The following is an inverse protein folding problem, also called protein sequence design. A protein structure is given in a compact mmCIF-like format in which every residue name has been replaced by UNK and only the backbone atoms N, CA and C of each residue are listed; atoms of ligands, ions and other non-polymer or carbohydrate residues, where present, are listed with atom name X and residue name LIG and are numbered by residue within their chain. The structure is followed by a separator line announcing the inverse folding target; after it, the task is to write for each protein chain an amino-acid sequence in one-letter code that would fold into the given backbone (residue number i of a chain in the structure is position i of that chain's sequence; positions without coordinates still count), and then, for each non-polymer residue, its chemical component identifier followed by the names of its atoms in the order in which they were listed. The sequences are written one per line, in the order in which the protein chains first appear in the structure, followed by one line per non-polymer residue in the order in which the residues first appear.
data_IF_714296828193
#
_entry.id   IF_714296828193
#
_cell.length_a   1.000
_cell.length_b   1.000
_cell.length_c   1.000
_cell.angle_alpha   90.00
_cell.angle_beta   90.00
_cell.angle_gamma   90.00
#
_symmetry.space_group_name_H-M   'P 1'
#
loop_
_entity.id
_entity.type
_entity.pdbx_description
1 polymer ?
#
# COMPACT_ATOMS: atom_id res chain seq x y z
N UNK A 1 -9.17 -20.98 7.24
CA UNK A 1 -9.70 -20.04 6.45
C UNK A 1 -8.56 -20.12 5.54
N UNK A 2 -8.76 -19.59 4.26
CA UNK A 2 -7.91 -18.94 3.44
C UNK A 2 -7.02 -17.79 3.64
N UNK A 3 -5.70 -17.92 4.02
CA UNK A 3 -5.61 -16.31 4.72
C UNK A 3 -5.54 -15.38 3.28
N UNK A 4 -6.20 -14.21 3.63
CA UNK A 4 -6.47 -12.61 2.76
C UNK A 4 -5.57 -11.96 2.85
N UNK A 5 -5.17 -11.77 4.26
CA UNK A 5 -4.03 -10.27 4.45
C UNK A 5 -2.90 -10.15 3.96
N UNK A 6 -2.17 -8.78 3.05
CA UNK A 6 -1.08 -8.76 2.78
C UNK A 6 -0.63 -7.35 4.09
N UNK A 7 0.27 -7.70 4.69
CA UNK A 7 0.32 -6.69 5.72
C UNK A 7 2.26 -5.91 5.60
N UNK A 8 2.43 -4.99 5.91
CA UNK A 8 4.04 -4.59 6.11
C UNK A 8 4.70 -5.23 7.37
N UNK A 9 5.71 -5.89 6.90
CA UNK A 9 6.14 -5.97 8.37
C UNK A 9 7.59 -4.85 8.34
N UNK A 10 7.55 -4.97 10.09
CA UNK A 10 8.30 -4.41 10.38
C UNK A 10 9.32 -5.22 11.60
N UNK A 11 10.66 -4.45 11.98
CA UNK A 11 11.46 -5.33 12.66
C UNK A 11 11.68 -5.09 13.95
N UNK A 12 10.05 -4.86 14.31
CA UNK A 12 9.86 -4.60 16.12
C UNK A 12 9.25 -6.14 16.52
N UNK A 13 9.43 -6.52 17.62
CA UNK A 13 9.84 -7.30 18.60
C UNK A 13 8.40 -7.43 18.98
N UNK A 14 7.58 -6.68 19.27
CA UNK A 14 6.17 -6.89 20.25
C UNK A 14 5.18 -6.99 18.97
N UNK A 15 5.20 -6.22 17.15
CA UNK A 15 5.23 -6.59 16.32
C UNK A 15 5.18 -7.80 15.07
N UNK A 16 6.55 -8.10 15.66
CA UNK A 16 6.51 -9.80 15.25
C UNK A 16 5.80 -10.77 15.78
N UNK A 17 5.42 -10.60 16.97
CA UNK A 17 4.62 -11.58 18.34
C UNK A 17 3.28 -11.46 17.53
N UNK A 18 3.06 -10.00 17.43
CA UNK A 18 1.32 -9.88 16.88
C UNK A 18 1.11 -10.97 15.47
N UNK A 19 1.96 -10.87 14.69
CA UNK A 19 2.02 -11.01 13.00
C UNK A 19 2.52 -12.91 13.85
N UNK A 20 2.86 -13.39 14.38
CA UNK A 20 3.11 -14.60 14.96
C UNK A 20 1.46 -15.43 14.77
N UNK A 21 1.22 -14.55 15.70
CA UNK A 21 -0.70 -14.89 16.51
C UNK A 21 -1.62 -14.81 15.62
N UNK A 22 -0.85 -14.39 13.95
CA UNK A 22 -2.26 -14.15 13.06
C UNK A 22 -1.71 -14.89 11.84
N UNK A 23 -0.31 -15.65 11.69
CA UNK A 23 -0.13 -16.00 10.74
C UNK A 23 -1.42 -16.69 9.94
N UNK A 24 -1.91 -17.38 10.36
CA UNK A 24 -3.16 -18.31 9.29
C UNK A 24 -4.09 -17.00 8.58
N UNK A 25 -4.03 -15.60 9.20
CA UNK A 25 -5.00 -14.57 7.90
C UNK A 25 -4.24 -14.10 7.42
N UNK A 26 -2.85 -14.71 6.97
CA UNK A 26 -1.40 -13.92 6.55
C UNK A 26 -1.26 -14.38 5.08
N UNK A 27 -1.38 -13.82 4.02
CA UNK A 27 -1.43 -14.11 2.67
C UNK A 27 -0.03 -14.09 2.51
N UNK A 28 0.76 -13.18 2.90
CA UNK A 28 1.91 -12.27 2.32
C UNK A 28 2.28 -11.07 3.48
N UNK A 29 3.70 -11.10 3.76
CA UNK A 29 3.90 -9.55 4.26
C UNK A 29 5.14 -9.03 3.25
N UNK A 30 4.76 -7.61 3.52
CA UNK A 30 5.91 -6.68 2.38
C UNK A 30 7.02 -5.75 3.04
N UNK A 31 7.66 -6.02 3.06
CA UNK A 31 9.16 -5.05 3.73
C UNK A 31 10.26 -4.24 2.73
N UNK A 32 10.74 -3.28 3.75
CA UNK A 32 11.95 -2.49 3.06
C UNK A 32 13.23 -2.64 3.00
N UNK A 33 13.97 -2.50 1.96
CA UNK A 33 15.37 -3.26 2.30
C UNK A 33 16.23 -2.13 3.15
N UNK A 34 17.13 -1.79 3.67
CA UNK A 34 17.89 -1.37 4.12
C UNK A 34 19.14 -1.04 2.80
N UNK A 35 18.61 0.05 1.90
CA UNK A 35 19.77 0.36 1.05
C UNK A 35 19.77 1.88 0.78
N UNK A 36 20.67 2.72 -0.13
CA UNK A 36 21.08 4.11 -0.28
C UNK A 36 21.19 4.07 -1.53
N UNK A 37 20.69 5.07 -2.55
CA UNK A 37 19.52 5.44 -1.82
C UNK A 37 18.06 4.47 -1.85
N UNK A 38 16.85 5.10 -1.25
CA UNK A 38 15.93 4.09 -0.89
C UNK A 38 15.31 3.91 -1.88
N UNK A 39 14.65 2.49 -2.06
CA UNK A 39 14.01 1.78 -3.08
C UNK A 39 12.61 1.87 -3.04
N UNK A 40 12.18 2.35 -1.61
CA UNK A 40 10.80 2.32 -1.99
C UNK A 40 10.11 3.75 -1.77
N UNK A 41 8.48 3.51 -2.09
CA UNK A 41 7.67 4.23 -2.25
C UNK A 41 7.26 5.63 -0.90
N UNK A 42 8.59 5.35 -0.17
CA UNK A 42 8.05 6.32 0.94
C UNK A 42 9.32 7.12 1.27
N UNK A 43 9.24 8.06 1.67
CA UNK A 43 10.48 8.50 2.15
C UNK A 43 11.01 7.52 3.56
N UNK A 44 12.27 7.43 3.23
CA UNK A 44 13.44 6.65 4.36
C UNK A 44 12.37 6.53 5.69
N UNK A 45 12.13 5.20 5.30
CA UNK A 45 11.56 4.30 6.46
C UNK A 45 12.76 3.65 7.18
N UNK A 46 13.32 4.17 8.27
CA UNK A 46 14.60 3.50 8.75
C UNK A 46 14.08 2.44 9.24
N UNK A 47 14.60 1.24 8.75
CA UNK A 47 14.24 -0.45 9.65
C UNK A 47 15.61 -0.42 9.94
N UNK A 48 15.65 0.40 11.06
CA UNK A 48 17.31 0.04 11.91
C UNK A 48 16.99 -1.79 12.47
N UNK A 49 16.18 -1.97 11.88
CA UNK A 49 15.78 -4.13 12.68
C UNK A 49 16.51 -4.76 11.85
N UNK A 50 16.28 -6.12 12.37
CA UNK A 50 17.64 -7.06 11.57
C UNK A 50 16.22 -7.82 10.67
N UNK A 51 16.12 -8.26 9.67
CA UNK A 51 14.65 -8.90 8.56
C UNK A 51 14.96 -9.96 8.88
N UNK A 52 16.02 -10.79 9.73
CA UNK A 52 15.83 -12.08 10.90
C UNK A 52 14.42 -12.18 10.89
N UNK A 53 13.69 -11.42 11.76
CA UNK A 53 12.39 -11.75 12.23
C UNK A 53 11.40 -12.35 11.43
N UNK A 54 11.72 -11.92 10.04
CA UNK A 54 11.05 -12.92 8.85
C UNK A 54 11.20 -14.86 9.08
N UNK A 55 11.90 -15.01 9.04
CA UNK A 55 12.16 -16.59 9.21
C UNK A 55 11.14 -17.13 10.63
N UNK A 56 10.42 -15.91 11.28
CA UNK A 56 9.36 -16.49 12.20
C UNK A 56 7.59 -16.22 11.93
N UNK A 57 7.58 -16.16 10.24
CA UNK A 57 6.56 -16.12 9.70
C UNK A 57 6.58 -17.56 9.15
N UNK A 58 6.66 -18.51 9.24
CA UNK A 58 6.70 -19.98 7.81
C UNK A 58 5.54 -19.96 7.53
N UNK A 59 5.48 -20.21 6.18
CA UNK A 59 4.26 -20.57 5.08
C UNK A 59 3.89 -19.09 4.68
N UNK A 60 3.65 -18.06 5.77
CA UNK A 60 3.43 -16.37 5.07
C UNK A 60 4.28 -16.17 3.68
N UNK A 61 3.86 -15.73 2.90
CA UNK A 61 4.92 -15.13 1.78
C UNK A 61 5.66 -13.87 2.16
N UNK A 62 6.93 -13.19 1.59
CA UNK A 62 7.93 -12.13 2.24
C UNK A 62 8.11 -11.60 0.62
N UNK A 63 7.68 -10.33 0.52
CA UNK A 63 8.08 -9.29 -0.55
C UNK A 63 9.20 -8.36 -0.40
N UNK A 64 9.93 -8.11 -1.05
CA UNK A 64 11.23 -7.13 -0.80
C UNK A 64 10.39 -5.81 -1.95
N UNK A 65 10.50 -4.76 -1.02
CA UNK A 65 10.08 -3.59 -1.82
C UNK A 65 10.80 -2.50 -2.49
N UNK A 66 10.98 -2.67 -3.72
CA UNK A 66 11.55 -2.39 -4.79
C UNK A 66 10.50 -1.22 -5.43
N UNK A 67 9.90 -0.07 -4.97
CA UNK A 67 8.63 0.35 -5.63
C UNK A 67 8.74 1.68 -5.57
N UNK A 68 9.77 2.09 -5.73
CA UNK A 68 10.07 3.67 -5.60
C UNK A 68 9.63 4.32 -7.15
N UNK A 69 9.14 5.25 -7.68
CA UNK A 69 8.46 6.02 -8.79
C UNK A 69 9.64 5.56 -9.92
N UNK A 70 10.66 5.79 -9.94
CA UNK A 70 12.08 6.08 -10.23
C UNK A 70 13.27 6.07 -9.67
N UNK A 71 13.88 5.47 -10.33
CA UNK A 71 15.76 5.20 -9.39
C UNK A 71 16.82 5.84 -9.54
N UNK A 72 17.77 5.96 -8.86
CA UNK A 72 18.78 6.99 -9.47
C UNK A 72 19.31 6.48 -10.82
N UNK A 73 19.29 7.02 -11.69
CA UNK A 73 19.53 6.63 -13.34
C UNK A 73 21.16 6.16 -13.59
N UNK A 74 22.32 6.22 -12.86
CA UNK A 74 23.54 6.12 -12.46
C UNK A 74 23.48 4.36 -11.47
N UNK A 75 22.54 4.52 -11.01
CA UNK A 75 21.68 2.86 -10.52
C UNK A 75 21.89 1.72 -11.44
N UNK A 76 20.90 2.59 -12.91
CA UNK A 76 20.67 1.96 -14.11
C UNK A 76 21.52 1.76 -14.90
N UNK A 77 22.40 2.30 -15.35
CA UNK A 77 23.40 2.82 -16.54
C UNK A 77 24.51 1.90 -16.29
N UNK A 78 25.26 2.28 -14.89
CA UNK A 78 26.34 1.65 -14.39
C UNK A 78 26.42 -0.19 -14.19
N UNK A 79 27.29 -0.89 -14.86
CA UNK A 79 27.10 -2.12 -14.33
C UNK A 79 27.42 -2.58 -12.98
N UNK A 80 28.00 -1.52 -11.95
CA UNK A 80 28.27 -1.94 -10.26
C UNK A 80 27.42 -1.36 -10.05
N UNK A 81 26.35 -0.74 -9.97
CA UNK A 81 25.34 -0.29 -8.93
C UNK A 81 24.74 -1.01 -8.28
N UNK A 82 24.36 -1.98 -9.34
CA UNK A 82 23.05 -2.67 -8.90
C UNK A 82 23.85 -4.03 -7.84
N UNK A 83 25.16 -3.79 -7.66
CA UNK A 83 25.71 -5.30 -6.96
C UNK A 83 25.70 -5.55 -5.45
N UNK A 84 25.09 -4.29 -5.03
CA UNK A 84 24.65 -4.38 -3.26
C UNK A 84 23.36 -5.10 -3.33
N UNK A 85 22.52 -4.36 -4.31
CA UNK A 85 21.09 -4.89 -4.36
C UNK A 85 21.36 -6.23 -4.49
N UNK A 86 21.70 -6.50 -5.34
CA UNK A 86 22.10 -7.84 -5.68
C UNK A 86 22.51 -8.75 -4.72
N UNK A 87 23.54 -8.65 -3.61
CA UNK A 87 23.85 -9.39 -2.76
C UNK A 87 22.59 -8.93 -1.72
N UNK A 88 22.23 -7.99 -1.06
CA UNK A 88 21.30 -8.39 -0.31
C UNK A 88 19.97 -9.19 -0.65
N UNK A 89 19.54 -9.18 -1.68
CA UNK A 89 18.32 -10.05 -2.50
C UNK A 89 18.98 -11.38 -2.34
N UNK A 90 20.20 -11.64 -3.10
CA UNK A 90 20.39 -12.84 -2.54
C UNK A 90 20.99 -13.84 -1.30
N UNK A 91 21.53 -12.99 -0.56
CA UNK A 91 21.12 -13.49 1.21
C UNK A 91 20.29 -13.70 1.45
N UNK A 92 18.80 -12.85 1.08
CA UNK A 92 17.66 -12.87 1.86
C UNK A 92 16.69 -14.05 1.29
N UNK A 93 17.03 -14.18 -0.06
CA UNK A 93 16.92 -16.00 -1.00
C UNK A 93 17.60 -17.09 -0.16
N UNK A 94 18.44 -16.80 -0.07
CA UNK A 94 19.76 -18.33 0.26
C UNK A 94 19.01 -18.57 1.82
N UNK A 95 18.04 -17.94 2.49
CA UNK A 95 17.97 -17.53 4.11
C UNK A 95 16.45 -17.76 3.69
N UNK A 96 15.60 -18.37 2.45
CA UNK A 96 14.29 -18.34 2.53
C UNK A 96 13.54 -17.14 3.11
N UNK A 97 14.04 -15.91 3.12
CA UNK A 97 13.47 -14.71 3.55
C UNK A 97 13.15 -13.61 2.63
N UNK A 98 12.57 -14.27 1.64
CA UNK A 98 12.35 -13.40 0.64
C UNK A 98 11.56 -14.26 -0.93
N UNK A 99 10.53 -14.24 -0.85
CA UNK A 99 9.95 -14.89 -2.23
C UNK A 99 10.04 -14.27 -3.73
N UNK A 100 9.51 -12.79 -3.76
CA UNK A 100 9.88 -12.03 -4.54
C UNK A 100 9.91 -10.11 -4.68
N UNK A 101 10.09 -9.65 -5.28
CA UNK A 101 9.66 -8.26 -5.11
C UNK A 101 8.77 -7.61 -5.53
N UNK A 102 8.34 -5.97 -4.80
CA UNK A 102 7.43 -5.62 -5.22
C UNK A 102 7.98 -4.53 -5.74
N UNK A 103 7.55 -3.82 -7.40
CA UNK A 103 8.07 -2.99 -8.44
C UNK A 103 7.06 -2.11 -8.96
N UNK A 104 7.60 -0.54 -9.39
CA UNK A 104 7.05 0.20 -9.98
C UNK A 104 8.14 0.17 -11.15
N UNK A 105 9.26 0.44 -11.01
CA UNK A 105 9.95 1.09 -12.25
C UNK A 105 10.31 0.00 -12.68
N UNK A 106 10.10 0.01 -14.02
CA UNK A 106 10.23 -1.02 -15.06
C UNK A 106 12.20 -1.37 -15.40
N UNK A 107 12.70 0.09 -15.65
CA UNK A 107 13.92 -0.62 -15.81
C UNK A 107 14.81 -0.88 -14.82
N UNK A 108 14.03 -0.87 -13.63
CA UNK A 108 15.73 -1.74 -12.31
C UNK A 108 14.73 -2.97 -12.45
N UNK A 109 13.43 -3.54 -13.09
CA UNK A 109 13.48 -4.63 -13.26
C UNK A 109 14.22 -5.54 -14.13
N UNK A 110 13.84 -4.47 -15.75
CA UNK A 110 15.19 -5.48 -16.46
C UNK A 110 16.63 -5.31 -16.33
N UNK A 111 17.42 -4.19 -15.45
CA UNK A 111 18.53 -3.78 -14.75
C UNK A 111 19.02 -5.33 -14.24
N UNK A 112 18.24 -5.73 -12.98
CA UNK A 112 18.06 -6.44 -12.12
C UNK A 112 18.38 -8.02 -13.06
N UNK A 113 17.38 -8.12 -14.08
CA UNK A 113 17.55 -9.35 -15.06
C UNK A 113 18.69 -9.25 -15.80
N UNK A 114 19.01 -8.35 -16.51
CA UNK A 114 20.54 -8.34 -17.21
C UNK A 114 21.43 -8.26 -16.63
N UNK A 115 21.95 -8.24 -15.13
CA UNK A 115 23.00 -8.44 -14.37
C UNK A 115 22.99 -9.12 -13.42
N UNK A 116 21.97 -10.14 -12.94
CA UNK A 116 21.53 -11.22 -12.04
C UNK A 116 20.73 -12.04 -12.93
N UNK A 117 20.63 -12.67 -13.85
CA UNK A 117 19.65 -13.78 -14.26
C UNK A 117 19.45 -14.75 -13.35
N UNK A 118 19.97 -15.42 -12.53
CA UNK A 118 19.99 -16.41 -11.93
C UNK A 118 19.22 -16.00 -10.67
N UNK A 119 19.81 -14.73 -10.14
CA UNK A 119 18.36 -14.24 -8.73
C UNK A 119 17.45 -14.22 -9.67
N UNK A 120 16.94 -13.27 -10.79
CA UNK A 120 15.41 -13.05 -11.11
C UNK A 120 15.13 -14.41 -11.87
N UNK A 121 15.55 -15.51 -12.05
CA UNK A 121 14.50 -16.82 -12.24
C UNK A 121 14.72 -17.18 -11.03
N UNK A 122 14.50 -16.90 -9.69
CA UNK A 122 14.17 -17.22 -8.67
C UNK A 122 13.33 -16.54 -7.62
N UNK A 123 12.92 -15.35 -8.33
CA UNK A 123 12.43 -14.36 -7.58
C UNK A 123 10.72 -14.30 -8.57
N UNK A 124 9.96 -14.04 -7.64
CA UNK A 124 9.06 -13.28 -8.07
C UNK A 124 8.72 -11.79 -8.42
N UNK A 125 8.33 -10.98 -10.07
CA UNK A 125 7.84 -9.79 -9.58
C UNK A 125 6.65 -9.41 -10.00
N UNK A 126 6.64 -8.85 -8.74
CA UNK A 126 5.48 -8.16 -7.89
C UNK A 126 4.85 -7.06 -8.41
N UNK A 127 3.84 -6.50 -9.86
CA UNK A 127 3.64 -5.12 -10.00
C UNK A 127 3.40 -4.28 -8.95
N UNK A 128 3.68 -3.35 -8.34
CA UNK A 128 3.20 -2.31 -6.68
C UNK A 128 1.75 -1.93 -7.21
N UNK A 129 0.82 -1.40 -6.44
CA UNK A 129 0.27 -0.43 -6.63
C UNK A 129 0.27 0.74 -7.65
N UNK A 130 1.64 1.58 -7.31
CA UNK A 130 1.97 2.58 -8.19
C UNK A 130 2.31 2.36 -9.57
N UNK A 131 1.97 1.18 -9.93
CA UNK A 131 1.95 0.58 -11.62
C UNK A 131 0.17 0.89 -12.37
N UNK A 132 -0.12 1.06 -11.47
CA UNK A 132 -2.08 2.03 -11.48
C UNK A 132 -2.30 0.11 -12.68
N UNK A 133 -2.82 -0.13 -12.67
CA UNK A 133 -2.89 -1.50 -13.31
C UNK A 133 -4.72 -1.50 -12.70
N UNK A 134 -5.36 -0.50 -13.86
CA UNK A 134 -7.30 -0.40 -13.36
C UNK A 134 -7.34 -1.34 -15.21
N UNK A 135 -6.55 -2.10 -15.60
CA UNK A 135 -7.46 -2.68 -16.79
C UNK A 135 -6.64 -3.44 -17.74
N UNK A 136 -7.23 -4.65 -18.43
CA UNK A 136 -6.92 -5.87 -18.71
C UNK A 136 -5.75 -5.30 -19.26
N UNK A 137 -5.58 -4.77 -20.54
CA UNK A 137 -4.37 -4.90 -21.33
C UNK A 137 -3.04 -4.29 -20.71
N UNK A 138 -3.29 -3.43 -19.36
CA UNK A 138 -2.55 -3.07 -18.72
C UNK A 138 -1.40 -4.29 -18.14
N UNK A 139 -2.83 -5.07 -17.31
CA UNK A 139 -1.88 -6.51 -16.75
C UNK A 139 -1.55 -7.34 -17.29
N UNK A 140 -2.18 -7.09 -18.76
CA UNK A 140 -1.92 -8.03 -20.00
C UNK A 140 -0.34 -7.55 -20.34
N UNK A 141 0.23 -6.31 -20.15
CA UNK A 141 1.00 -5.93 -20.93
C UNK A 141 2.33 -5.71 -19.79
N UNK A 142 1.91 -5.85 -18.84
CA UNK A 142 2.82 -6.23 -17.74
C UNK A 142 3.47 -7.28 -17.28
N UNK A 143 2.75 -8.32 -16.91
CA UNK A 143 2.67 -9.83 -17.29
C UNK A 143 3.87 -10.30 -18.07
N UNK A 144 3.33 -9.82 -19.45
CA UNK A 144 4.43 -10.50 -21.11
C UNK A 144 5.44 -9.51 -20.85
N UNK A 145 5.81 -8.21 -19.94
CA UNK A 145 7.07 -7.53 -19.84
C UNK A 145 7.86 -8.50 -18.41
N UNK A 146 7.29 -8.97 -17.41
CA UNK A 146 7.73 -9.69 -16.93
C UNK A 146 8.38 -11.04 -16.85
N UNK A 147 7.74 -11.92 -18.08
CA UNK A 147 8.12 -12.68 -18.67
C UNK A 147 9.34 -12.94 -19.80
N UNK A 148 9.36 -11.58 -20.23
CA UNK A 148 10.81 -11.24 -20.98
C UNK A 148 11.97 -11.29 -20.28
N UNK A 149 11.76 -10.44 -19.02
CA UNK A 149 12.97 -9.83 -18.08
C UNK A 149 13.30 -11.22 -17.32
N UNK A 150 13.09 -12.38 -17.55
CA UNK A 150 13.28 -13.88 -17.01
C UNK A 150 12.69 -14.02 -15.16
N UNK A 151 12.09 -12.70 -14.59
CA UNK A 151 11.86 -13.28 -13.11
C UNK A 151 10.40 -14.14 -13.45
N UNK A 152 10.36 -15.11 -12.05
CA UNK A 152 9.04 -15.67 -12.18
C UNK A 152 7.68 -14.70 -11.98
N UNK A 153 6.90 -15.29 -12.98
CA UNK A 153 5.76 -14.91 -13.08
C UNK A 153 5.09 -14.54 -11.83
N UNK A 154 4.71 -13.65 -11.39
CA UNK A 154 3.90 -13.33 -10.26
C UNK A 154 2.66 -14.45 -10.05
N UNK A 155 2.70 -14.72 -8.62
CA UNK A 155 1.48 -15.32 -8.03
C UNK A 155 0.30 -15.08 -7.74
N UNK A 156 0.66 -13.54 -8.06
CA UNK A 156 -0.34 -12.34 -7.56
C UNK A 156 -0.14 -11.00 -8.60
N UNK A 157 -1.24 -10.22 -8.51
CA UNK A 157 -1.64 -8.93 -9.16
C UNK A 157 -2.07 -7.73 -8.24
N UNK A 158 -1.45 -6.57 -7.83
CA UNK A 158 -2.35 -5.74 -7.26
C UNK A 158 -2.94 -4.51 -8.25
N UNK A 159 -3.99 -4.79 -8.01
CA UNK A 159 -5.17 -3.34 -9.22
C UNK A 159 -5.07 -2.33 -8.24
N UNK A 160 -5.26 -1.57 -9.13
CA UNK A 160 -5.12 -0.08 -8.72
C UNK A 160 -6.44 0.43 -7.98
N UNK A 161 -6.14 1.00 -6.76
CA UNK A 161 -7.54 1.51 -6.06
C UNK A 161 -8.32 2.20 -6.79
N UNK A 162 -8.21 2.68 -7.27
CA UNK A 162 -10.14 3.13 -8.46
C UNK A 162 -10.99 2.05 -8.53
N UNK A 163 -10.04 1.11 -8.38
CA UNK A 163 -11.22 -0.10 -8.94
C UNK A 163 -12.04 -0.41 -7.12
N UNK A 164 -11.50 0.27 -6.31
CA UNK A 164 -12.36 0.07 -5.31
C UNK A 164 -13.93 0.58 -5.27
N UNK A 165 -13.78 1.46 -6.19
CA UNK A 165 -15.56 2.03 -6.23
C UNK A 165 -16.17 1.93 -7.57
N UNK A 166 -15.75 1.18 -8.30
CA UNK A 166 -15.96 0.41 -9.39
C UNK A 166 -16.17 -0.85 -9.57
N UNK A 167 -17.05 -1.93 -9.13
CA UNK A 167 -17.31 -3.14 -8.61
C UNK A 167 -17.56 -4.05 -9.59
N UNK A 168 -18.21 -3.48 -10.87
CA UNK A 168 -18.47 -3.95 -11.98
C UNK A 168 -17.21 -4.03 -13.27
N UNK A 169 -16.37 -3.02 -12.88
CA UNK A 169 -14.97 -2.91 -13.83
C UNK A 169 -14.22 -3.71 -12.74
N UNK A 170 -14.15 -4.01 -11.81
CA UNK A 170 -12.97 -5.42 -11.05
C UNK A 170 -13.56 -6.45 -11.17
N UNK A 171 -14.97 -6.55 -10.71
CA UNK A 171 -15.05 -7.80 -11.39
C UNK A 171 -15.16 -8.65 -12.66
N UNK A 172 -15.25 -7.59 -14.00
CA UNK A 172 -15.12 -7.81 -15.26
C UNK A 172 -13.35 -8.11 -15.47
N UNK A 173 -12.66 -7.04 -14.44
CA UNK A 173 -11.26 -7.32 -14.73
C UNK A 173 -10.91 -8.74 -14.09
N UNK A 174 -11.20 -8.95 -12.66
CA UNK A 174 -11.03 -10.29 -12.00
C UNK A 174 -11.32 -11.11 -12.59
N UNK A 175 -12.31 -11.53 -13.67
CA UNK A 175 -12.99 -12.39 -14.39
C UNK A 175 -11.99 -13.09 -15.48
N UNK A 176 -11.59 -11.77 -16.23
CA UNK A 176 -10.78 -11.93 -17.38
C UNK A 176 -9.04 -12.19 -17.00
N UNK A 177 -8.90 -12.33 -15.57
CA UNK A 177 -7.43 -12.32 -15.37
C UNK A 177 -7.32 -13.66 -14.67
N UNK A 178 -8.54 -14.22 -14.25
CA UNK A 178 -8.87 -15.86 -13.70
C UNK A 178 -8.41 -16.73 -15.40
N UNK A 179 -8.81 -15.93 -16.35
CA UNK A 179 -9.29 -16.21 -17.89
C UNK A 179 -8.13 -16.26 -18.17
N UNK A 180 -7.17 -15.52 -18.08
CA UNK A 180 -5.92 -15.68 -18.73
C UNK A 180 -4.60 -16.45 -18.03
N UNK A 181 -4.35 -16.59 -16.62
CA UNK A 181 -3.81 -17.33 -15.87
C UNK A 181 -4.60 -17.98 -14.65
N UNK A 182 -5.14 -19.10 -15.03
CA UNK A 182 -5.76 -19.81 -13.69
C UNK A 182 -4.83 -19.95 -12.53
N UNK A 183 -5.32 -19.48 -11.40
CA UNK A 183 -4.69 -19.19 -10.05
C UNK A 183 -4.18 -18.15 -9.74
N UNK A 184 -3.64 -17.27 -10.56
CA UNK A 184 -3.34 -15.70 -10.31
C UNK A 184 -4.32 -15.47 -8.92
N UNK A 185 -3.91 -15.16 -8.16
CA UNK A 185 -4.45 -14.37 -6.69
C UNK A 185 -4.51 -12.58 -7.26
N UNK A 186 -5.84 -11.70 -6.60
CA UNK A 186 -5.74 -10.32 -7.18
C UNK A 186 -5.87 -9.75 -5.95
N UNK A 187 -5.38 -8.90 -5.81
CA UNK A 187 -4.92 -7.67 -4.03
C UNK A 187 -5.55 -6.70 -4.67
N UNK A 188 -5.99 -6.16 -3.60
CA UNK A 188 -6.78 -4.48 -3.57
C UNK A 188 -5.98 -4.01 -1.95
N UNK A 189 -5.88 -2.44 -2.74
CA UNK A 189 -5.04 -1.85 -1.27
C UNK A 189 -6.22 -0.92 -0.65
N UNK A 190 -6.51 -1.36 0.56
CA UNK A 190 -7.87 -1.13 1.32
C UNK A 190 -8.00 0.30 2.12
N UNK A 191 -6.55 0.17 2.75
CA UNK A 191 -6.85 1.73 3.53
C UNK A 191 -5.67 2.92 3.61
N UNK A 192 -5.38 3.00 2.26
CA UNK A 192 -4.90 4.20 2.14
C UNK A 192 -4.89 5.38 2.25
N UNK A 193 -6.26 5.66 1.84
CA UNK A 193 -7.64 7.04 2.18
C UNK A 193 -6.84 8.42 1.34
N UNK A 194 -6.13 7.76 0.00
CA UNK A 194 -6.00 8.82 -1.10
C UNK A 194 -7.18 9.07 -1.78
N UNK A 195 -7.09 10.42 -2.52
CA UNK A 195 -8.54 11.10 -3.52
C UNK A 195 -8.71 9.96 -4.50
N UNK A 196 -9.71 9.45 -4.71
CA UNK A 196 -10.12 9.15 -6.15
C UNK A 196 -9.45 9.64 -7.44
N UNK A 197 -8.64 9.03 -8.04
CA UNK A 197 -8.04 9.86 -9.76
C UNK A 197 -7.40 10.69 -9.09
N UNK A 198 -6.61 11.09 -8.06
CA UNK A 198 -5.73 12.34 -7.74
C UNK A 198 -4.99 13.12 -8.81
N UNK A 199 -5.10 13.77 -9.31
CA UNK A 199 -4.43 14.47 -10.30
C UNK A 199 -2.63 15.05 -10.21
N UNK A 200 -2.40 14.67 -8.87
CA UNK A 200 -1.07 14.77 -8.49
C UNK A 200 -0.49 13.18 -7.71
N UNK A 201 -1.06 12.51 -8.05
CA UNK A 201 -0.72 10.85 -8.07
C UNK A 201 1.00 10.95 -8.30
N UNK A 202 1.00 11.11 -9.58
CA UNK A 202 2.50 10.85 -10.67
C UNK A 202 3.17 11.58 -9.87
N UNK A 203 3.08 13.07 -10.09
CA UNK A 203 3.97 13.82 -9.45
C UNK A 203 4.67 13.77 -8.06
N UNK A 204 3.17 13.31 -7.19
CA UNK A 204 3.66 13.13 -5.53
C UNK A 204 4.98 11.95 -5.67
N UNK A 205 4.27 10.79 -6.61
CA UNK A 205 5.39 9.47 -6.37
C UNK A 205 6.50 10.01 -6.63
N UNK A 206 6.83 10.75 -8.07
CA UNK A 206 7.99 11.30 -8.33
C UNK A 206 9.12 12.02 -7.47
N UNK A 207 8.08 13.14 -6.32
CA UNK A 207 8.80 13.97 -5.42
C UNK A 207 9.34 12.97 -4.31
N UNK A 208 8.38 12.00 -3.90
CA UNK A 208 9.45 11.05 -2.96
C UNK A 208 10.40 10.40 -3.25
N UNK A 209 10.42 10.00 -4.40
CA UNK A 209 11.29 9.61 -5.32
C UNK A 209 12.64 10.21 -5.62
N UNK A 210 12.28 11.67 -5.88
CA UNK A 210 13.54 12.66 -5.59
C UNK A 210 14.03 12.65 -4.18
N UNK A 211 12.86 12.79 -3.22
CA UNK A 211 13.90 12.96 -1.72
C UNK A 211 14.60 12.08 -1.51
N UNK A 212 13.99 10.57 -1.73
CA UNK A 212 14.93 9.30 -1.54
C UNK A 212 16.03 9.50 -2.41
N UNK A 213 16.45 10.58 -3.37
CA UNK A 213 17.42 10.40 -4.25
C UNK A 213 18.58 11.69 -3.12
N UNK A 214 17.77 12.95 -3.09
CA UNK A 214 18.68 13.94 -2.66
C UNK A 214 18.71 14.60 -1.44
N UNK A 215 18.06 13.36 -0.39
CA UNK A 215 17.43 13.52 0.95
C UNK A 215 16.91 14.81 1.46
N UNK A 216 15.90 15.24 0.47
CA UNK A 216 15.00 16.43 1.07
C UNK A 216 13.48 16.21 0.47
N UNK A 217 12.98 16.07 1.68
CA UNK A 217 11.01 15.85 1.65
C UNK A 217 10.80 17.11 1.26
N UNK A 218 10.20 17.78 0.66
CA UNK A 218 9.55 18.42 0.31
C UNK A 218 7.72 18.12 -0.11
N UNK A 219 7.65 16.82 -0.16
CA UNK A 219 6.20 16.07 -0.54
C UNK A 219 5.15 16.66 0.37
N UNK A 220 5.06 16.93 2.20
CA UNK A 220 4.23 17.29 2.43
C UNK A 220 3.94 18.75 2.47
N UNK A 221 4.80 19.64 2.84
CA UNK A 221 4.86 21.16 2.12
C UNK A 221 4.01 21.51 0.61
N UNK A 222 4.46 20.55 -0.14
CA UNK A 222 3.77 20.68 -1.54
C UNK A 222 2.25 20.26 -1.32
N UNK A 223 1.92 19.20 -0.84
CA UNK A 223 0.49 18.74 -0.36
C UNK A 223 -0.60 19.78 0.65
N UNK A 224 0.35 20.77 1.53
CA UNK A 224 -0.23 21.98 2.28
C UNK A 224 -0.35 23.24 1.32
N UNK A 225 0.23 23.25 -0.04
CA UNK A 225 0.08 24.20 -0.40
C UNK A 225 -0.70 24.14 -1.41
N UNK A 226 -0.57 22.96 -2.37
CA UNK A 226 -1.04 22.95 -3.38
C UNK A 226 -1.71 21.12 -3.82
N UNK A 227 -1.65 20.50 -2.84
CA UNK A 227 -2.07 19.26 -3.00
C UNK A 227 -3.40 18.43 -1.94
N UNK A 228 -3.21 17.74 -1.72
CA UNK A 228 -4.12 16.61 -0.68
C UNK A 228 -4.56 17.25 0.64
N UNK A 229 -3.94 17.92 0.87
CA UNK A 229 -3.86 17.88 2.66
C UNK A 229 -4.48 19.14 2.61
N UNK A 230 -4.12 20.40 1.61
CA UNK A 230 -4.61 22.10 1.30
C UNK A 230 -6.52 21.35 1.22
N UNK A 231 -6.65 20.22 0.46
CA UNK A 231 -8.33 20.10 -0.26
C UNK A 231 -8.65 19.58 0.44
N UNK A 232 -8.58 18.41 1.83
CA UNK A 232 -8.73 17.93 3.01
C UNK A 232 -9.12 18.97 4.13
N UNK A 233 -7.77 20.06 4.55
CA UNK A 233 -8.31 21.00 5.19
C UNK A 233 -9.80 22.01 4.91
N UNK A 234 -9.85 22.30 3.75
CA UNK A 234 -11.07 22.94 3.20
C UNK A 234 -11.87 22.42 3.25
N UNK A 235 -12.07 20.84 2.23
CA UNK A 235 -13.07 20.06 2.13
C UNK A 235 -13.20 18.87 2.81
N UNK A 236 -13.29 18.61 4.41
CA UNK A 236 -12.72 17.32 4.82
C UNK A 236 -13.71 16.11 4.51
N UNK A 237 -15.24 16.16 3.89
CA UNK A 237 -16.12 15.43 3.47
C UNK A 237 -15.20 14.82 2.32
N UNK A 238 -14.14 15.18 1.39
CA UNK A 238 -13.87 14.50 0.50
C UNK A 238 -13.21 12.98 1.23
N UNK A 239 -12.79 13.07 2.10
CA UNK A 239 -12.37 11.95 2.85
C UNK A 239 -13.28 10.99 2.45
N UNK A 240 -14.29 10.96 2.29
CA UNK A 240 -15.84 9.70 2.29
C UNK A 240 -15.53 9.61 0.53
N UNK A 241 -14.80 10.23 0.04
CA UNK A 241 -15.07 9.92 -1.40
C UNK A 241 -13.80 9.13 -1.63
N UNK A 242 -12.57 8.63 -1.07
CA UNK A 242 -11.72 7.86 -1.23
C UNK A 242 -12.04 6.42 -1.43
N UNK A 243 -10.93 5.96 -1.97
CA UNK A 243 -11.64 4.61 -2.61
C UNK A 243 -10.73 3.48 -1.39
N UNK A 244 -11.19 3.71 -0.16
CA UNK A 244 -10.53 2.93 1.09
C UNK A 244 -11.74 1.64 1.08
N UNK A 245 -11.35 0.84 1.67
CA UNK A 245 -12.44 -0.54 1.54
C UNK A 245 -12.39 -0.46 3.69
N UNK A 246 -13.41 -0.37 4.14
CA UNK A 246 -13.72 -0.82 5.42
C UNK A 246 -13.40 -2.26 6.26
N UNK A 247 -12.88 -2.21 7.44
CA UNK A 247 -13.18 -3.80 7.44
C UNK A 247 -13.93 -4.08 7.16
N UNK A 248 -15.63 -3.58 7.40
CA UNK A 248 -17.01 -4.26 7.78
C UNK A 248 -17.12 -4.47 6.14
N UNK A 249 -16.58 -4.61 4.77
CA UNK A 249 -16.94 -4.19 3.62
C UNK A 249 -15.84 -5.19 2.79
N UNK A 250 -15.38 -5.48 3.40
CA UNK A 250 -14.10 -6.75 2.92
C UNK A 250 -14.49 -8.11 2.46
N UNK A 251 -15.38 -8.52 2.93
CA UNK A 251 -16.17 -9.29 2.55
C UNK A 251 -17.33 -8.86 1.28
N UNK A 252 -17.81 -7.67 0.69
CA UNK A 252 -17.80 -7.47 -0.78
C UNK A 252 -16.97 -7.81 -1.65
N UNK A 253 -15.63 -7.21 -1.36
CA UNK A 253 -14.70 -7.59 -2.32
C UNK A 253 -13.70 -8.49 -2.34
N UNK A 254 -13.92 -9.45 -1.23
CA UNK A 254 -13.76 -10.63 -1.62
C UNK A 254 -14.34 -11.66 -2.39
N UNK A 255 -15.66 -11.19 -2.79
CA UNK A 255 -16.13 -12.03 -3.89
C UNK A 255 -15.72 -11.91 -5.28
N UNK A 256 -14.63 -11.08 -5.47
CA UNK A 256 -13.91 -10.71 -6.91
C UNK A 256 -12.79 -10.99 -6.66
N UNK A 257 -11.97 -10.82 -5.26
CA UNK A 257 -9.96 -10.82 -5.28
C UNK A 257 -10.10 -11.78 -4.18
N UNK A 258 -9.07 -12.16 -3.87
CA UNK A 258 -8.61 -13.12 -2.91
C UNK A 258 -7.61 -12.22 -2.05
N UNK A 259 -6.96 -11.05 -2.03
CA UNK A 259 -6.12 -10.33 -1.10
C UNK A 259 -6.57 -9.32 -0.80
N UNK A 260 -6.67 -8.44 0.49
CA UNK A 260 -6.77 -7.25 1.10
C UNK A 260 -5.01 -7.06 1.28
N UNK A 261 -4.70 -5.88 0.59
CA UNK A 261 -3.49 -5.00 1.12
C UNK A 261 -3.59 -4.08 2.17
N UNK A 262 -3.27 -4.01 3.48
CA UNK A 262 -2.74 -2.98 4.50
C UNK A 262 -1.89 -2.24 4.20
N UNK A 263 -1.40 -1.21 4.46
CA UNK A 263 -0.59 -0.21 4.28
C UNK A 263 -0.36 0.59 5.79
N UNK A 264 0.46 1.28 6.16
CA UNK A 264 0.66 2.55 7.42
C UNK A 264 2.27 2.06 8.00
N UNK A 265 3.48 1.42 6.95
CA UNK A 265 4.60 1.20 8.03
C UNK A 265 5.15 2.27 8.57
N UNK A 266 4.90 3.39 7.90
CA UNK A 266 5.48 4.86 8.35
C UNK A 266 4.71 5.53 9.39
N UNK A 267 3.97 4.82 10.15
CA UNK A 267 2.80 4.88 11.42
C UNK A 267 3.13 4.56 12.67
N UNK A 268 4.47 3.29 12.64
CA UNK A 268 4.31 2.36 13.07
C UNK A 268 3.92 1.03 13.48
N UNK A 269 4.40 0.47 14.21
CA UNK A 269 3.64 -1.04 15.31
C UNK A 269 2.31 -0.83 15.39
N UNK A 270 1.77 0.31 16.54
CA UNK A 270 1.13 0.17 16.85
C UNK A 270 -0.31 0.78 16.43
N UNK A 271 -0.09 1.21 14.79
CA UNK A 271 -1.17 1.64 13.67
C UNK A 271 -1.55 0.40 13.34
N UNK A 272 -0.35 -0.83 12.93
CA UNK A 272 -0.83 -1.45 11.92
C UNK A 272 -1.38 -3.12 13.43
N UNK A 273 -1.07 -2.76 14.58
CA UNK A 273 -1.94 -3.87 14.72
C UNK A 273 -3.10 -3.49 15.23
N UNK A 274 -3.79 -2.06 15.75
CA UNK A 274 -4.90 -1.90 15.28
C UNK A 274 -5.55 -2.24 13.81
N UNK A 275 -5.19 -1.38 12.74
CA UNK A 275 -5.57 -1.87 11.13
C UNK A 275 -5.82 -3.27 11.28
N UNK A 276 -4.74 -3.90 11.29
CA UNK A 276 -4.65 -6.00 11.19
C UNK A 276 -5.73 -6.08 12.04
N UNK A 277 -5.92 -6.00 13.30
CA UNK A 277 -7.06 -6.73 14.58
C UNK A 277 -8.26 -6.08 14.06
N UNK A 278 -8.71 -4.55 13.43
CA UNK A 278 -9.64 -4.22 12.64
C UNK A 278 -10.17 -5.17 11.12
N UNK A 279 -9.96 -5.57 10.59
CA UNK A 279 -9.61 -6.01 9.59
C UNK A 279 -9.67 -7.65 9.47
N UNK A 280 -9.14 -8.16 10.63
CA UNK A 280 -9.24 -9.84 11.14
C UNK A 280 -10.45 -9.84 11.47
N UNK A 281 -11.34 -8.73 12.61
CA UNK A 281 -12.62 -8.66 13.13
C UNK A 281 -13.29 -8.11 11.91
N UNK A 282 -13.35 -7.82 11.30
CA UNK A 282 -14.64 -6.75 9.96
C UNK A 282 -15.25 -5.98 10.47
N UNK A 283 -14.61 -5.15 12.04
CA UNK A 283 -15.21 -4.54 12.35
C UNK A 283 -14.07 -3.39 13.04
N UNK A 284 -14.87 -1.81 13.09
CA UNK A 284 -13.67 -1.22 13.82
C UNK A 284 -14.87 0.08 14.25
N UNK A 285 -14.93 -0.23 16.06
CA UNK A 285 -15.67 0.91 16.76
C UNK A 285 -14.90 2.34 17.06
N UNK A 286 -14.20 2.84 16.46
CA UNK A 286 -13.71 3.80 16.45
C UNK A 286 -13.53 5.15 15.53
N UNK A 287 -12.71 5.78 15.59
CA UNK A 287 -12.22 7.09 14.46
C UNK A 287 -11.66 6.63 12.91
N UNK A 288 -12.43 6.77 12.26
CA UNK A 288 -11.83 5.86 10.68
C UNK A 288 -10.53 6.24 10.38
N UNK A 289 -9.95 7.46 10.65
CA UNK A 289 -8.93 8.01 10.31
C UNK A 289 -7.74 7.65 11.02
N UNK A 290 -8.03 6.65 12.18
CA UNK A 290 -6.98 5.57 12.50
C UNK A 290 -6.87 4.31 11.68
N UNK A 291 -7.32 3.92 10.81
CA UNK A 291 -7.15 2.72 9.69
C UNK A 291 -6.46 3.45 8.68
N UNK A 292 -6.56 4.33 7.74
CA UNK A 292 -6.14 5.15 7.38
C UNK A 292 -4.65 5.75 6.86
N UNK A 293 -3.84 5.57 5.99
CA UNK A 293 -2.43 5.45 6.31
C UNK A 293 -2.27 7.36 5.94
N UNK A 294 -2.66 7.09 4.26
CA UNK A 294 -2.32 8.96 4.14
C UNK A 294 -3.34 9.85 4.55
N UNK A 295 -4.04 9.73 5.69
CA UNK A 295 -4.93 11.25 5.83
C UNK A 295 -4.36 10.41 7.75
N UNK A 296 -3.80 9.52 8.32
CA UNK A 296 -3.54 9.68 9.63
C UNK A 296 -3.58 11.10 10.67
N UNK A 297 -2.85 11.99 9.81
CA UNK A 297 -2.91 13.08 10.23
C UNK A 297 -4.20 14.16 10.54
N UNK A 298 -4.96 13.84 10.11
CA UNK A 298 -6.59 14.14 10.18
C UNK A 298 -7.12 13.76 11.76
N UNK A 299 -6.51 12.66 12.38
CA UNK A 299 -6.80 11.91 13.60
C UNK A 299 -7.22 12.43 15.00
N UNK A 300 -5.99 13.45 14.81
CA UNK A 300 -5.76 13.78 16.04
C UNK A 300 -6.96 15.38 15.76
N UNK A 301 -7.26 15.97 14.81
CA UNK A 301 -8.45 16.88 14.42
C UNK A 301 -9.58 16.79 14.56
N UNK A 302 -9.77 15.73 14.19
CA UNK A 302 -11.49 15.63 13.75
C UNK A 302 -11.39 13.54 14.21
N UNK A 303 -12.62 13.37 14.70
CA UNK A 303 -13.10 11.95 14.65
C UNK A 303 -14.66 11.44 13.46
N UNK A 304 -14.18 11.07 12.92
CA UNK A 304 -15.25 10.11 11.51
C UNK A 304 -16.06 8.90 12.50
N UNK A 305 -16.83 9.18 12.84
CA UNK A 305 -17.91 8.15 13.50
C UNK A 305 -18.06 6.58 12.19
N UNK A 306 -16.83 5.60 12.14
CA UNK A 306 -17.04 4.27 11.39
C UNK A 306 -18.02 3.61 11.71
N UNK A 307 -18.35 3.98 13.19
CA UNK A 307 -19.90 2.90 13.29
C UNK A 307 -21.43 3.51 12.52
N UNK A 308 -21.13 4.64 12.10
CA UNK A 308 -22.17 5.64 11.94
C UNK A 308 -22.70 5.43 10.23
N UNK A 309 -20.87 4.57 9.78
CA UNK A 309 -21.30 4.22 8.02
C UNK A 309 -22.45 3.19 8.04
N UNK A 310 -23.49 3.38 7.11
CA UNK A 310 -23.93 2.27 6.93
C UNK A 310 -23.58 0.89 6.61
N UNK A 311 -24.54 -0.07 6.26
CA UNK A 311 -23.70 -1.17 5.99
C UNK A 311 -23.23 -1.21 4.58
N UNK A 312 -24.10 -0.67 3.60
CA UNK A 312 -24.41 -0.52 2.25
C UNK A 312 -23.32 0.35 1.85
N UNK A 313 -22.85 0.80 2.74
CA UNK A 313 -21.77 2.29 2.14
C UNK A 313 -20.87 2.42 1.03
N UNK A 314 -20.36 1.25 1.38
CA UNK A 314 -19.42 0.88 0.14
C UNK A 314 -20.17 0.30 -1.48
N UNK A 315 -20.99 -0.09 -1.10
CA UNK A 315 -22.04 -0.44 -2.69
C UNK A 315 -22.79 0.66 -3.24
N UNK A 316 -23.06 1.56 -2.13
CA UNK A 316 -23.52 3.08 -2.52
C UNK A 316 -22.67 3.82 -3.46
N UNK A 317 -21.35 3.66 -2.72
CA UNK A 317 -19.89 4.68 -3.52
C UNK A 317 -19.48 3.84 -4.65
N UNK A 318 -20.04 2.55 -4.64
CA UNK A 318 -19.39 1.57 -5.93
C UNK A 318 -20.37 2.17 -7.37
N UNK A 319 -21.71 2.70 -7.03
CA UNK A 319 -22.65 3.14 -7.98
C UNK A 319 -22.61 4.66 -8.07
N UNK A 320 -21.38 5.45 -7.49
CA UNK A 320 -21.42 6.96 -7.77
C UNK A 320 -21.14 7.09 -8.70
N UNK A 321 -21.79 7.83 -9.90
CA UNK A 321 -21.29 9.00 -10.84
C UNK A 321 -20.13 9.93 -10.70
N UNK A 322 -20.04 9.85 -9.33
CA UNK A 322 -18.53 10.83 -9.26
C UNK A 322 -19.08 12.45 -9.94
N UNK A 323 -20.50 12.67 -9.89
CA UNK A 323 -20.77 14.19 -10.33
C UNK A 323 -20.71 15.20 -8.80
N UNK A 324 -19.74 15.08 -8.05
CA UNK A 324 -19.82 15.79 -6.53
C UNK A 324 -20.06 17.05 -6.67
N UNK A 325 -19.95 17.86 -7.72
CA UNK A 325 -20.68 19.13 -7.98
C UNK A 325 -22.65 19.26 -8.05
N UNK A 326 -23.22 18.50 -7.89
CA UNK A 326 -24.66 18.30 -8.29
C UNK A 326 -25.14 17.10 -6.69
N UNK A 327 -24.11 16.36 -6.47
CA UNK A 327 -24.52 15.85 -5.28
C UNK A 327 -24.05 16.23 -4.04
N UNK A 328 -24.66 15.91 -3.09
CA UNK A 328 -24.46 16.50 -2.06
C UNK A 328 -23.91 15.45 -0.61
N UNK A 329 -24.28 14.04 -1.01
CA UNK A 329 -24.34 13.21 -0.45
C UNK A 329 -22.92 13.00 0.65
N UNK A 330 -22.13 13.05 -0.19
CA UNK A 330 -20.83 13.12 1.03
C UNK A 330 -20.49 13.47 2.07
N UNK A 331 -21.54 14.93 1.72
CA UNK A 331 -21.37 16.01 2.62
C UNK A 331 -22.07 15.85 3.30
N UNK A 332 -23.39 15.75 3.44
CA UNK A 332 -24.45 15.47 4.35
C UNK A 332 -24.41 14.36 5.32
N UNK A 333 -23.69 13.00 4.66
CA UNK A 333 -23.14 12.16 5.34
C UNK A 333 -21.86 12.45 6.28
N UNK A 334 -20.84 13.13 6.04
CA UNK A 334 -19.56 13.50 6.82
C UNK A 334 -20.10 14.62 7.77
N UNK A 335 -20.84 15.53 7.51
CA UNK A 335 -22.02 16.49 8.59
C UNK A 335 -22.67 15.76 9.61
N UNK A 336 -23.29 14.73 9.53
CA UNK A 336 -23.42 13.83 10.06
C UNK A 336 -22.78 12.54 11.23
N UNK A 337 -21.75 12.38 10.59
CA UNK A 337 -20.93 11.62 11.00
C UNK A 337 -19.43 12.04 12.06
N UNK A 338 -18.81 13.08 11.35
CA UNK A 338 -17.82 13.98 11.43
C UNK A 338 -18.14 14.86 12.93
N UNK A 339 -16.99 14.91 13.64
CA UNK A 339 -17.33 15.81 14.88
C UNK A 339 -15.74 16.29 14.89
N UNK A 340 -14.80 17.64 15.31
CA UNK A 340 -14.08 18.31 15.51
C UNK A 340 -13.63 17.61 16.92
N UNK A 341 -11.61 17.03 17.14
CA UNK A 341 -11.69 16.76 18.70
C UNK A 341 -10.92 17.78 19.36
N UNK A 342 -11.23 18.18 20.78
CA UNK A 342 -10.62 19.50 20.67
C UNK A 342 -9.36 19.72 20.93
N UNK A 343 -8.64 20.60 20.49
CA UNK A 343 -7.16 20.87 20.63
C UNK A 343 -6.27 20.33 22.18
N UNK A 344 -5.87 18.98 22.72
CA UNK A 344 -5.15 19.15 23.12
C UNK A 344 -3.60 19.93 23.31
N UNK A 345 -3.38 20.85 23.55
CA UNK A 345 -2.29 21.98 24.34
C UNK A 345 -1.74 21.09 24.79
N UNK A 346 -0.59 19.89 24.61
CA UNK A 346 0.67 19.61 25.59
C UNK A 346 1.48 20.67 25.83
N UNK A 347 1.46 21.29 26.84
CA UNK A 347 1.88 22.27 27.98
C UNK A 347 2.97 21.61 27.99
N UNK A 348 4.82 21.54 27.28
CA UNK A 348 6.18 21.72 26.87
C UNK A 348 7.02 21.74 27.59
N UNK A 349 6.14 22.55 28.63
CA UNK A 349 7.06 23.26 29.95
C UNK A 349 7.49 22.07 30.78
N UNK A 350 7.40 21.27 31.24
CA UNK A 350 7.49 19.99 31.98
C UNK A 350 8.22 18.91 31.75
N UNK A 351 9.28 19.28 31.19
CA UNK A 351 10.87 17.99 30.60
C UNK A 351 11.90 19.08 30.63
N UNK A 352 12.37 19.91 31.87
CA UNK A 352 13.40 20.23 32.17
C UNK A 352 13.41 19.80 33.42
N UNK A 353 13.92 18.55 33.80
CA UNK A 353 15.07 17.88 34.85
C UNK A 353 15.60 16.75 34.32
#
# INVERSE_FOLDING_TARGET
MTPILNVPFLPDEHYIACLEQCTADLESVHFCLEHEPCLDSRVRVGNAGALTGLARLPGVRKYALLNSRFHDPRLLVSGRGLQPLVRTLSGLLDRELVDGIVYCDHYLLQRLADEAPELAGRLEAVPGVNTMLDSFAKVEAQLASIRETGFRTPAKIILDRSLNRDLDRLAALAQQLRDLQPGIRIELLANEGCLPHCPCKLSHDAYIALANLDGRDLTHDLNCRAGCIRLLEEQPHRLLQSPFIRPEDVDLYLYHVDTIKLCGRTLGAGFLENVITAYRRRRYDGNLLDLLDATAWLAERLYVDNRMLSFDFAAMLAQCDNRCDQCGFCRELFTAIAHPLPLVIEDRRVRAD
#
